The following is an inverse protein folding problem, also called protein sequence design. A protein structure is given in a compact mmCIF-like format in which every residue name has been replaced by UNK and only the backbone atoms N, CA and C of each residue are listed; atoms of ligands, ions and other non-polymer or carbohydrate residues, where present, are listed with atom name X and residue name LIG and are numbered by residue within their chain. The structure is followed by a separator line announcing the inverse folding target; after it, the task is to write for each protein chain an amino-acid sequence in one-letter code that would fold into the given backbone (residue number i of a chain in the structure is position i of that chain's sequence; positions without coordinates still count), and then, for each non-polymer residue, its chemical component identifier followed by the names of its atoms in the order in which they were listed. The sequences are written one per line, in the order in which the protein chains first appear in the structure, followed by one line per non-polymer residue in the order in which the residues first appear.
data_IF_152666869180
#
_entry.id   IF_152666869180
#
_cell.length_a   1.000
_cell.length_b   1.000
_cell.length_c   1.000
_cell.angle_alpha   90.00
_cell.angle_beta   90.00
_cell.angle_gamma   90.00
#
_symmetry.space_group_name_H-M   'P 1'
#
loop_
_entity.id
_entity.type
_entity.pdbx_description
1 polymer ?
#
# COMPACT_ATOMS: atom_id res chain seq x y z
N UNK A 1 -10.25 -4.34 -28.37
CA UNK A 1 -9.70 -2.60 -28.66
C UNK A 1 -10.48 -2.44 -27.30
N UNK A 2 -9.57 -1.90 -26.54
CA UNK A 2 -9.99 -1.11 -25.24
C UNK A 2 -10.29 0.40 -25.55
N UNK A 3 -11.65 0.26 -25.36
CA UNK A 3 -11.91 2.04 -26.03
C UNK A 3 -11.45 3.18 -25.10
N UNK A 4 -10.77 4.25 -25.85
CA UNK A 4 -9.71 5.26 -25.79
C UNK A 4 -10.36 6.29 -24.54
N UNK A 5 -10.53 5.97 -23.60
CA UNK A 5 -11.38 7.46 -22.70
C UNK A 5 -10.64 8.44 -22.56
N UNK A 6 -10.91 9.63 -23.11
CA UNK A 6 -10.05 10.86 -23.39
C UNK A 6 -10.88 11.54 -22.00
N UNK A 7 -10.07 12.18 -21.01
CA UNK A 7 -10.15 12.90 -20.19
C UNK A 7 -10.99 14.17 -20.26
N UNK A 8 -12.32 14.57 -19.59
CA UNK A 8 -13.44 15.34 -19.94
C UNK A 8 -13.35 16.16 -18.51
N UNK A 9 -13.79 17.30 -18.51
CA UNK A 9 -14.06 18.11 -16.98
C UNK A 9 -15.03 17.69 -16.69
N UNK A 10 -15.40 17.35 -15.13
CA UNK A 10 -16.11 16.83 -14.31
C UNK A 10 -15.84 15.10 -14.08
N UNK A 11 -15.05 14.74 -14.97
CA UNK A 11 -14.90 13.20 -14.46
C UNK A 11 -14.28 13.25 -13.61
N UNK A 12 -14.52 11.88 -12.49
CA UNK A 12 -13.89 11.57 -11.68
C UNK A 12 -12.97 10.44 -11.83
N UNK A 13 -12.21 10.06 -11.10
CA UNK A 13 -10.83 9.33 -10.93
C UNK A 13 -10.70 8.97 -10.03
N UNK A 14 -11.13 7.60 -9.57
CA UNK A 14 -10.88 6.62 -8.25
C UNK A 14 -9.88 5.64 -8.32
N UNK A 15 -8.77 5.75 -7.04
CA UNK A 15 -7.96 4.49 -7.57
C UNK A 15 -7.79 4.01 -5.89
N UNK A 16 -7.72 2.88 -6.02
CA UNK A 16 -8.10 1.95 -4.95
C UNK A 16 -7.33 0.88 -5.25
N UNK A 17 -6.35 0.62 -3.75
CA UNK A 17 -5.37 0.01 -3.82
C UNK A 17 -5.71 -1.57 -2.62
N UNK A 18 -5.58 -2.46 -2.85
CA UNK A 18 -5.37 -3.55 -2.01
C UNK A 18 -3.80 -4.07 -1.72
N UNK A 19 -2.95 -4.07 -1.09
CA UNK A 19 -1.74 -4.52 -0.58
C UNK A 19 -1.94 -6.40 0.69
N UNK A 20 -1.78 -7.34 0.51
CA UNK A 20 -1.77 -8.09 1.24
C UNK A 20 -0.25 -8.03 1.49
N UNK A 21 0.24 -8.34 2.78
CA UNK A 21 1.59 -8.84 3.47
C UNK A 21 1.65 -9.60 4.38
N UNK A 22 2.14 -10.44 4.61
CA UNK A 22 2.46 -11.58 6.14
C UNK A 22 4.09 -10.32 6.43
N UNK A 23 3.77 -10.47 7.65
CA UNK A 23 4.70 -10.09 8.90
C UNK A 23 4.99 -11.20 9.58
N UNK A 24 6.34 -11.95 8.80
CA UNK A 24 7.10 -12.52 8.49
C UNK A 24 8.69 -12.70 9.87
N UNK A 25 8.58 -11.39 10.11
CA UNK A 25 9.51 -11.48 10.93
C UNK A 25 9.20 -9.97 11.95
N UNK A 26 8.42 -9.99 13.23
CA UNK A 26 7.56 -9.02 13.58
C UNK A 26 8.76 -8.00 14.64
N UNK A 27 9.93 -8.69 15.05
CA UNK A 27 10.74 -7.60 15.05
C UNK A 27 11.86 -6.51 14.67
N UNK A 28 11.75 -7.52 13.57
CA UNK A 28 12.71 -6.11 11.97
C UNK A 28 11.34 -5.67 11.94
N UNK A 29 10.06 -5.74 11.56
CA UNK A 29 8.68 -5.03 11.28
C UNK A 29 8.34 -4.13 12.29
N UNK A 30 8.56 -3.93 13.38
CA UNK A 30 8.89 -3.02 14.31
C UNK A 30 9.73 -2.15 14.64
N UNK A 31 10.86 -2.63 14.13
CA UNK A 31 12.38 -2.11 14.27
C UNK A 31 12.43 -0.79 12.85
N UNK A 32 12.06 -1.76 11.86
CA UNK A 32 11.52 -1.00 10.59
C UNK A 32 10.55 -0.02 10.76
N UNK A 33 9.77 -0.02 11.50
CA UNK A 33 8.14 0.93 11.37
C UNK A 33 8.86 2.02 12.41
N UNK A 34 9.72 2.06 13.58
CA UNK A 34 9.91 3.18 14.51
C UNK A 34 11.46 3.94 13.56
N UNK A 35 12.08 3.34 12.80
CA UNK A 35 13.29 4.28 12.21
C UNK A 35 12.28 4.83 11.19
N UNK A 36 11.28 4.29 10.44
CA UNK A 36 10.17 5.40 9.09
C UNK A 36 9.69 6.04 10.22
N UNK A 37 9.10 5.97 11.59
CA UNK A 37 8.73 7.45 12.27
C UNK A 37 9.61 8.22 12.65
N UNK A 38 11.10 7.81 12.83
CA UNK A 38 12.28 8.72 13.20
C UNK A 38 12.24 9.90 11.88
N UNK A 39 12.22 9.32 10.86
CA UNK A 39 12.37 9.65 9.43
C UNK A 39 11.25 10.91 9.32
N UNK A 40 10.31 10.34 9.87
CA UNK A 40 9.08 11.37 9.44
C UNK A 40 8.70 12.73 10.79
N UNK A 41 9.55 11.93 11.46
CA UNK A 41 9.55 13.18 13.01
C UNK A 41 10.57 13.70 13.45
N UNK A 42 10.66 14.67 12.94
CA UNK A 42 11.86 15.67 13.56
C UNK A 42 12.85 15.61 14.76
N UNK A 43 11.87 15.94 15.89
CA UNK A 43 11.86 16.00 17.39
C UNK A 43 12.00 14.56 17.70
N UNK A 44 11.57 13.50 17.07
CA UNK A 44 11.56 12.45 18.05
C UNK A 44 12.74 11.57 18.20
N UNK A 45 12.85 10.50 19.52
CA UNK A 45 14.15 10.34 19.93
C UNK A 45 13.70 8.51 19.55
N UNK A 46 14.46 7.75 19.66
CA UNK A 46 14.45 6.31 19.82
C UNK A 46 13.51 5.77 20.37
N UNK A 47 13.56 6.24 21.89
CA UNK A 47 12.54 5.76 23.03
C UNK A 47 11.33 6.75 22.75
N UNK A 48 11.47 7.70 22.33
CA UNK A 48 9.62 8.12 22.05
C UNK A 48 9.11 7.32 20.32
N UNK A 49 9.97 7.09 19.29
CA UNK A 49 10.03 6.15 18.84
C UNK A 49 8.86 4.78 18.90
N UNK A 50 9.70 4.33 20.14
CA UNK A 50 9.24 2.60 20.95
C UNK A 50 8.21 3.33 21.30
N UNK A 51 7.65 4.07 21.97
CA UNK A 51 6.60 4.33 22.72
C UNK A 51 5.24 4.59 21.76
N UNK A 52 5.19 5.40 20.54
CA UNK A 52 4.79 5.66 19.86
C UNK A 52 4.46 4.64 18.64
N UNK A 53 4.80 3.66 18.27
CA UNK A 53 4.91 2.59 17.50
C UNK A 53 5.48 1.13 18.15
N UNK A 54 3.76 0.71 18.91
CA UNK A 54 3.84 -0.41 19.92
C UNK A 54 3.18 -1.30 19.34
N UNK A 55 2.34 -1.24 18.46
CA UNK A 55 1.23 -2.59 17.83
C UNK A 55 1.33 -2.71 16.26
N UNK A 56 0.79 -3.24 15.35
CA UNK A 56 1.22 -3.11 14.17
C UNK A 56 0.27 -2.16 13.33
N UNK A 57 -0.86 -1.64 14.02
CA UNK A 57 -1.56 -0.49 13.56
C UNK A 57 -0.79 1.42 13.48
N UNK A 58 0.06 0.87 14.31
CA UNK A 58 0.94 2.02 14.77
C UNK A 58 2.04 1.74 13.86
N UNK A 59 2.55 1.01 13.40
CA UNK A 59 3.65 -0.03 12.59
C UNK A 59 3.36 0.26 10.69
N UNK A 60 1.91 0.16 11.04
CA UNK A 60 1.37 0.34 9.41
C UNK A 60 1.46 1.88 9.28
N UNK A 61 0.62 2.59 10.17
CA UNK A 61 0.67 3.83 9.95
C UNK A 61 2.18 4.45 9.52
N UNK A 62 3.24 4.33 10.57
CA UNK A 62 4.39 4.59 10.38
C UNK A 62 4.99 4.64 9.02
N UNK A 63 5.19 2.95 8.10
CA UNK A 63 5.13 2.24 7.13
C UNK A 63 4.22 3.28 5.90
N UNK A 64 3.00 3.44 5.78
CA UNK A 64 2.21 4.13 4.92
C UNK A 64 2.37 5.55 4.60
N UNK A 65 3.11 6.39 5.90
CA UNK A 65 2.84 7.69 5.68
C UNK A 65 4.42 7.97 5.62
N UNK A 66 5.89 6.85 5.26
CA UNK A 66 6.84 7.31 4.58
C UNK A 66 6.70 6.28 3.17
N UNK A 67 6.62 5.48 3.15
CA UNK A 67 6.40 4.73 1.63
C UNK A 67 5.33 4.92 0.73
N UNK A 68 4.49 5.54 1.59
CA UNK A 68 2.87 5.53 0.54
C UNK A 68 2.32 3.95 0.62
N UNK A 69 2.42 2.39 1.09
CA UNK A 69 2.48 1.39 0.67
C UNK A 69 3.23 0.44 1.55
N UNK A 70 2.59 -0.79 1.77
CA UNK A 70 3.59 -1.90 2.71
C UNK A 70 3.97 -2.94 1.87
N UNK A 71 4.17 -2.99 0.93
CA UNK A 71 4.87 -3.56 -0.30
C UNK A 71 5.82 -2.21 -0.80
N UNK A 72 5.68 -1.40 -0.51
CA UNK A 72 6.94 0.16 -1.02
C UNK A 72 8.04 -0.20 -0.80
N UNK A 73 9.17 -0.80 -1.70
CA UNK A 73 10.71 -1.31 -1.36
C UNK A 73 11.05 -2.36 -2.66
N UNK A 74 10.01 -2.80 -3.32
CA UNK A 74 10.07 -3.82 -4.28
C UNK A 74 10.66 -2.27 -5.64
N UNK A 75 11.73 -2.42 -5.64
CA UNK A 75 11.80 -1.20 -6.79
C UNK A 75 11.38 -1.32 -8.28
N UNK A 76 10.19 -2.30 -8.13
CA UNK A 76 9.79 -2.66 -9.53
C UNK A 76 7.91 -2.17 -9.24
N UNK A 77 7.97 -1.21 -8.69
CA UNK A 77 6.63 -0.29 -9.18
C UNK A 77 7.05 0.04 -10.35
N UNK A 78 6.53 -0.09 -11.40
CA UNK A 78 6.58 0.15 -12.64
C UNK A 78 4.99 0.01 -12.67
N UNK A 79 4.12 0.93 -13.46
CA UNK A 79 2.56 0.81 -13.72
C UNK A 79 2.47 -0.30 -14.33
N UNK A 80 1.24 -0.77 -13.99
CA UNK A 80 0.94 -2.46 -14.87
C UNK A 80 1.08 -1.79 -16.31
N UNK A 81 2.21 -2.36 -17.12
CA UNK A 81 1.99 -2.28 -18.42
C UNK A 81 0.67 -2.82 -18.81
N UNK A 82 0.08 -2.27 -20.21
CA UNK A 82 -0.92 -3.13 -20.33
C UNK A 82 -1.21 -4.58 -21.09
N UNK A 83 -2.20 -5.54 -20.42
CA UNK A 83 -2.77 -6.43 -20.84
C UNK A 83 -1.97 -7.56 -21.38
N UNK A 84 -1.42 -8.97 -20.42
CA UNK A 84 -1.25 -9.78 -21.04
C UNK A 84 0.22 -10.36 -21.69
N UNK A 85 1.13 -9.59 -20.86
CA UNK A 85 2.76 -10.46 -20.83
C UNK A 85 2.75 -11.34 -19.59
N UNK A 86 3.43 -12.16 -19.34
CA UNK A 86 4.15 -12.75 -18.45
C UNK A 86 5.48 -11.95 -18.11
N UNK A 87 5.59 -10.89 -16.83
CA UNK A 87 6.54 -9.63 -16.72
C UNK A 87 8.04 -11.23 -16.17
N UNK A 88 8.97 -11.20 -16.60
CA UNK A 88 9.87 -11.96 -15.74
C UNK A 88 10.48 -11.17 -14.45
N UNK A 89 10.06 -12.51 -13.54
CA UNK A 89 10.34 -11.67 -12.08
C UNK A 89 11.94 -12.15 -12.26
N UNK A 90 12.84 -10.28 -12.14
CA UNK A 90 14.03 -10.63 -11.80
C UNK A 90 13.79 -10.09 -10.02
N UNK A 91 14.68 -11.23 -9.72
CA UNK A 91 14.89 -11.25 -8.08
C UNK A 91 16.27 -9.98 -7.82
N UNK A 92 15.99 -8.97 -7.75
CA UNK A 92 16.90 -7.81 -7.24
C UNK A 92 16.43 -7.10 -6.03
N UNK A 93 15.69 -8.24 -5.15
CA UNK A 93 15.50 -6.99 -3.90
C UNK A 93 14.80 -8.30 -3.12
N UNK A 94 14.52 -9.88 -3.56
CA UNK A 94 13.95 -10.32 -2.98
C UNK A 94 15.15 -11.49 -2.19
N UNK A 95 15.73 -11.62 -1.01
CA UNK A 95 16.08 -12.94 -0.34
C UNK A 95 15.78 -13.76 -0.79
N UNK A 96 16.52 -15.22 -0.83
CA UNK A 96 16.43 -16.46 -1.11
C UNK A 96 15.40 -17.35 -0.39
N UNK A 97 14.78 -16.40 0.96
CA UNK A 97 13.55 -16.67 1.13
C UNK A 97 12.38 -15.70 1.15
N UNK A 98 12.39 -14.90 -0.04
CA UNK A 98 11.25 -13.37 -0.18
C UNK A 98 11.49 -12.41 1.10
N UNK A 99 11.87 -12.55 2.05
CA UNK A 99 11.58 -12.12 3.48
C UNK A 99 12.40 -10.47 3.02
N UNK A 100 11.73 -9.68 3.35
CA UNK A 100 12.58 -8.08 3.38
C UNK A 100 13.14 -7.74 4.37
N UNK A 101 13.55 -6.81 4.30
CA UNK A 101 14.68 -6.22 5.54
C UNK A 101 13.60 -5.11 6.12
N UNK A 102 12.49 -5.14 5.88
CA UNK A 102 11.33 -4.81 7.10
C UNK A 102 10.64 -5.41 7.75
N UNK A 103 10.86 -7.10 7.26
CA UNK A 103 9.97 -8.16 8.20
C UNK A 103 8.85 -8.79 7.44
N UNK A 104 8.54 -8.13 6.09
CA UNK A 104 7.44 -8.27 5.39
C UNK A 104 7.67 -9.00 4.35
N UNK A 105 6.53 -9.81 4.20
CA UNK A 105 6.54 -10.73 2.59
C UNK A 105 5.43 -9.97 2.43
N UNK A 106 5.79 -9.95 0.83
CA UNK A 106 4.61 -9.91 -0.17
C UNK A 106 3.87 -10.85 -0.15
N UNK A 107 2.36 -10.61 -0.15
CA UNK A 107 1.50 -11.95 -0.19
C UNK A 107 -0.07 -11.07 -1.61
N UNK A 108 0.35 -10.36 -2.06
CA UNK A 108 -0.11 -9.78 -3.53
C UNK A 108 -0.81 -8.36 -3.58
N UNK A 109 -0.62 -7.27 -4.64
CA UNK A 109 -1.23 -6.24 -4.82
C UNK A 109 -2.30 -6.35 -5.80
N UNK A 110 -3.03 -5.34 -5.47
CA UNK A 110 -4.29 -5.05 -6.50
C UNK A 110 -4.63 -3.69 -6.81
N UNK A 111 -4.40 -2.95 -8.49
CA UNK A 111 -4.70 -1.84 -8.11
C UNK A 111 -5.48 -1.46 -9.13
N UNK A 112 -7.01 -0.59 -8.91
CA UNK A 112 -7.77 -0.72 -9.78
C UNK A 112 -8.03 1.12 -9.86
N UNK A 113 -8.42 1.50 -11.45
CA UNK A 113 -8.83 2.73 -11.62
C UNK A 113 -9.96 2.66 -11.86
N UNK A 114 -10.64 3.48 -11.32
CA UNK A 114 -12.46 3.45 -11.33
C UNK A 114 -12.89 4.66 -12.15
N UNK A 115 -13.64 5.19 -13.12
CA UNK A 115 -13.82 6.07 -14.06
C UNK A 115 -15.55 7.00 -12.80
N UNK A 116 -15.54 7.59 -13.15
CA UNK A 116 -16.93 8.59 -12.59
C UNK A 116 -17.64 7.42 -11.50
N UNK A 117 -16.34 6.92 -10.31
CA UNK A 117 -16.87 6.05 -9.52
C UNK A 117 -18.66 7.11 -8.64
N UNK A 118 -19.51 6.15 -8.48
CA UNK A 118 -20.72 6.73 -7.73
C UNK A 118 -20.20 7.15 -6.13
N UNK A 119 -19.51 6.48 -5.53
CA UNK A 119 -19.18 6.52 -4.24
C UNK A 119 -17.57 7.13 -4.25
N UNK A 120 -17.75 8.32 -4.13
CA UNK A 120 -16.68 9.64 -4.01
C UNK A 120 -16.30 9.62 -2.07
N UNK A 121 -15.36 9.32 -1.82
CA UNK A 121 -14.45 9.34 -0.86
C UNK A 121 -14.87 10.95 -0.49
N UNK A 122 -15.04 12.13 -0.64
CA UNK A 122 -14.98 13.45 -0.40
C UNK A 122 -16.17 13.49 0.72
N UNK A 123 -16.97 12.50 1.15
CA UNK A 123 -18.42 12.73 1.45
C UNK A 123 -18.41 11.82 2.79
N UNK A 124 -17.18 11.23 3.36
CA UNK A 124 -17.13 9.79 4.29
C UNK A 124 -17.16 10.93 5.79
N UNK A 125 -17.74 11.89 6.50
CA UNK A 125 -17.94 11.78 7.85
C UNK A 125 -17.52 11.04 8.49
N UNK A 126 -17.47 10.80 9.58
CA UNK A 126 -17.11 9.65 10.91
C UNK A 126 -17.71 8.53 11.20
N UNK A 127 -18.83 8.03 9.94
CA UNK A 127 -19.15 6.62 9.58
C UNK A 127 -19.26 6.45 8.11
N UNK A 128 -17.90 5.42 7.63
CA UNK A 128 -17.98 5.24 6.23
C UNK A 128 -19.39 3.82 6.29
N UNK A 129 -20.09 4.36 5.00
CA UNK A 129 -20.83 2.77 4.71
C UNK A 129 -20.22 1.78 4.60
N UNK A 130 -20.91 1.04 4.24
CA UNK A 130 -20.07 -0.59 4.19
C UNK A 130 -18.95 -0.34 3.38
N UNK A 131 -17.83 -1.81 3.84
CA UNK A 131 -16.57 -1.46 3.07
C UNK A 131 -16.13 -1.08 1.81
N UNK A 132 -15.79 0.30 1.91
CA UNK A 132 -15.82 0.63 0.55
C UNK A 132 -14.63 0.12 -0.81
N UNK A 133 -14.17 -0.75 -0.22
CA UNK A 133 -12.76 -1.49 -0.52
C UNK A 133 -13.54 -3.16 -0.78
N UNK A 134 -15.07 -3.24 -0.44
CA UNK A 134 -15.38 -4.52 -0.73
C UNK A 134 -15.50 -4.89 -1.90
N UNK A 135 -14.74 -5.95 -2.29
CA UNK A 135 -15.24 -6.32 -4.15
C UNK A 135 -16.67 -6.52 -4.63
N UNK A 136 -16.83 -6.20 -5.64
CA UNK A 136 -18.05 -6.68 -5.82
C UNK A 136 -18.63 -8.04 -6.03
N UNK A 137 -19.33 -8.69 -5.34
CA UNK A 137 -19.95 -9.89 -5.70
C UNK A 137 -20.02 -10.44 -6.83
N UNK A 138 -18.74 -11.35 -7.79
CA UNK A 138 -18.65 -11.32 -9.13
C UNK A 138 -19.64 -12.25 -9.75
N UNK A 139 -20.51 -11.70 -10.24
CA UNK A 139 -21.75 -12.28 -11.09
C UNK A 139 -21.31 -13.02 -12.55
#
# INVERSE_FOLDING_TARGET
MDEMTVPAAGMRVSVRIRQDVVIADPERFLAAARAAHLELSPDATEETAAEDVRDVHDAVFALLGRFGGLAAGSPDTTPPAHAGAPTPVRPDGLRPDGLRPDGLRPAGEFTQVVLDDPLSLVEYGCFPPEDPFALPSGS
#
